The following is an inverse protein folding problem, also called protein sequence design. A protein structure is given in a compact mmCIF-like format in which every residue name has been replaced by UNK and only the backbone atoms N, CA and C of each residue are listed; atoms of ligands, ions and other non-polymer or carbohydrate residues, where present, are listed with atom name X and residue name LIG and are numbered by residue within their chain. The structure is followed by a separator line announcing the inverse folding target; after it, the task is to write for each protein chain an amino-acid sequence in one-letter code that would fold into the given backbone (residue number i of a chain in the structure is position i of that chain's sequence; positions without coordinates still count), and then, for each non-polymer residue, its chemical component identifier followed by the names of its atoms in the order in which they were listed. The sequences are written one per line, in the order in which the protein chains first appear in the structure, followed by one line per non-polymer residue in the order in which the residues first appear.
data_IF_977198542879
#
_entry.id   IF_977198542879
#
_cell.length_a   1.000
_cell.length_b   1.000
_cell.length_c   1.000
_cell.angle_alpha   90.00
_cell.angle_beta   90.00
_cell.angle_gamma   90.00
#
_symmetry.space_group_name_H-M   'P 1'
#
loop_
_entity.id
_entity.type
_entity.pdbx_description
1 polymer ?
#
# COMPACT_ATOMS: atom_id res chain seq x y z
N UNK A 1 9.32 -8.80 18.55
CA UNK A 1 9.91 -9.15 17.34
C UNK A 1 8.57 -9.38 16.50
N UNK A 2 9.20 -8.61 14.54
CA UNK A 2 8.32 -8.16 13.62
C UNK A 2 8.59 -9.51 12.88
N UNK A 3 7.18 -9.96 12.39
CA UNK A 3 7.45 -11.59 11.21
C UNK A 3 8.37 -10.46 9.66
N UNK A 4 9.03 -11.12 9.47
CA UNK A 4 9.54 -11.06 8.04
C UNK A 4 9.34 -12.47 6.87
N UNK A 5 9.40 -12.29 5.97
CA UNK A 5 9.68 -13.51 4.97
C UNK A 5 10.70 -13.01 3.25
N UNK A 6 11.52 -14.18 3.37
CA UNK A 6 12.19 -13.56 2.32
C UNK A 6 12.54 -14.59 1.63
N UNK A 7 12.75 -14.30 0.39
CA UNK A 7 12.57 -15.32 -0.75
C UNK A 7 14.10 -14.78 -1.76
N UNK A 8 14.59 -15.30 -2.62
CA UNK A 8 15.75 -14.67 -3.92
C UNK A 8 15.44 -13.58 -4.54
N UNK A 9 14.35 -12.90 -4.76
CA UNK A 9 13.87 -11.82 -5.00
C UNK A 9 13.19 -10.71 -4.43
N UNK A 10 12.68 -11.52 -2.67
CA UNK A 10 11.26 -10.47 -2.61
C UNK A 10 11.68 -10.40 -0.67
N UNK A 11 11.30 -9.40 -0.31
CA UNK A 11 11.12 -9.42 0.92
C UNK A 11 10.01 -9.40 1.47
N UNK A 12 8.84 -10.19 1.90
CA UNK A 12 8.03 -9.30 2.29
C UNK A 12 7.83 -8.88 3.93
N UNK A 13 7.42 -7.91 3.99
CA UNK A 13 7.54 -7.32 5.87
C UNK A 13 6.43 -6.25 6.02
N UNK A 14 6.07 -5.91 7.16
CA UNK A 14 5.59 -5.17 7.74
C UNK A 14 5.51 -3.33 6.62
N UNK A 15 4.74 -2.90 6.86
CA UNK A 15 4.88 -1.10 6.45
C UNK A 15 5.71 -1.15 6.93
N UNK A 16 6.62 0.38 6.48
CA UNK A 16 7.14 1.29 7.25
C UNK A 16 7.01 2.40 6.49
N UNK A 17 7.16 3.51 7.29
CA UNK A 17 7.05 5.07 6.92
C UNK A 17 7.03 5.38 5.54
N UNK A 18 8.44 5.10 5.31
CA UNK A 18 8.78 5.39 3.68
C UNK A 18 8.27 4.73 2.42
N UNK A 19 7.75 3.67 3.15
CA UNK A 19 6.81 2.90 1.77
C UNK A 19 5.28 4.06 1.65
N UNK A 20 5.36 4.79 2.05
CA UNK A 20 3.49 5.65 2.03
C UNK A 20 3.69 6.23 0.42
N UNK A 21 4.55 6.57 -0.39
CA UNK A 21 4.66 6.83 -1.52
C UNK A 21 4.55 6.16 -2.25
N UNK A 22 4.73 4.40 -2.33
CA UNK A 22 4.88 3.91 -3.02
C UNK A 22 3.41 3.15 -3.05
N UNK A 23 2.85 3.20 -1.89
CA UNK A 23 1.55 2.39 -1.75
C UNK A 23 0.92 3.82 -1.90
N UNK A 24 0.62 4.68 -1.88
CA UNK A 24 -0.25 5.96 -2.09
C UNK A 24 -0.61 5.79 -4.03
N UNK A 25 0.46 5.84 -4.60
CA UNK A 25 0.35 5.43 -6.01
C UNK A 25 -0.30 3.94 -6.33
N UNK A 26 -0.33 3.52 -5.62
CA UNK A 26 -0.94 1.85 -6.06
C UNK A 26 -2.66 2.03 -5.58
N UNK A 27 -2.70 2.95 -4.42
CA UNK A 27 -3.90 3.67 -4.62
C UNK A 27 -4.64 4.27 -4.83
N UNK A 28 -3.62 5.31 -6.01
CA UNK A 28 -4.71 6.42 -6.36
C UNK A 28 -5.23 5.64 -8.03
N UNK A 29 -4.35 4.42 -8.47
CA UNK A 29 -4.51 3.91 -9.57
C UNK A 29 -6.36 3.27 -9.77
N UNK A 30 -7.13 4.06 -10.69
CA UNK A 30 -8.19 3.10 -11.15
C UNK A 30 -8.40 1.15 -11.02
N UNK A 31 -7.36 0.92 -11.94
CA UNK A 31 -7.26 0.06 -12.13
C UNK A 31 -6.74 -1.26 -10.90
N UNK A 32 -6.48 -0.62 -9.89
CA UNK A 32 -5.82 -1.57 -9.05
C UNK A 32 -7.20 -0.91 -8.12
N UNK A 33 -7.87 0.48 -7.78
CA UNK A 33 -8.80 0.20 -6.95
C UNK A 33 -9.89 -0.25 -6.84
N UNK A 34 -10.36 -0.72 -8.37
CA UNK A 34 -11.82 -1.43 -8.79
C UNK A 34 -11.90 -2.41 -8.24
N UNK A 35 -11.24 -2.94 -7.14
CA UNK A 35 -11.70 -4.70 -6.61
C UNK A 35 -11.56 -3.78 -5.14
N UNK A 36 -10.91 -3.07 -4.26
CA UNK A 36 -10.66 -2.48 -3.80
C UNK A 36 -11.67 -1.38 -2.80
N UNK A 37 -12.25 -1.73 -2.03
CA UNK A 37 -13.61 -0.79 -1.13
C UNK A 37 -12.93 0.55 -1.21
N UNK A 38 -13.42 1.74 -1.55
CA UNK A 38 -14.81 2.13 -2.02
C UNK A 38 -14.65 1.95 -3.26
N UNK A 39 -14.06 1.40 -4.07
CA UNK A 39 -14.27 0.61 -5.79
C UNK A 39 -13.55 2.62 -6.73
N UNK A 40 -12.86 3.02 -6.04
CA UNK A 40 -12.83 4.26 -6.43
C UNK A 40 -10.52 4.79 -6.27
N UNK A 41 -10.22 5.39 -7.22
CA UNK A 41 -9.23 6.06 -6.73
C UNK A 41 -8.96 6.67 -5.03
N UNK A 42 -8.01 6.51 -4.29
CA UNK A 42 -7.89 7.65 -3.36
C UNK A 42 -7.13 8.34 -3.26
N UNK A 43 -7.22 9.55 -3.37
CA UNK A 43 -6.40 10.83 -2.62
C UNK A 43 -5.40 10.79 -2.06
N UNK A 44 -4.16 11.09 -2.18
CA UNK A 44 -3.03 10.82 -0.78
C UNK A 44 -3.40 10.76 0.98
N UNK A 45 -3.80 12.05 0.77
CA UNK A 45 -4.46 12.09 2.37
C UNK A 45 -5.78 11.04 2.91
N UNK A 46 -6.58 10.26 1.91
CA UNK A 46 -7.35 9.08 2.09
C UNK A 46 -6.46 8.19 2.22
N UNK A 47 -5.07 8.09 1.71
CA UNK A 47 -4.74 6.91 1.27
C UNK A 47 -3.90 6.94 2.74
N UNK A 48 -3.34 7.86 3.12
CA UNK A 48 -2.45 8.34 4.27
C UNK A 48 -3.62 7.51 5.65
N UNK A 49 -4.80 7.72 5.73
CA UNK A 49 -5.57 7.53 6.76
C UNK A 49 -6.03 5.22 6.71
N UNK A 50 -5.43 5.00 5.58
CA UNK A 50 -5.14 3.75 5.66
C UNK A 50 -4.02 2.88 5.40
N UNK A 51 -3.41 3.93 5.27
CA UNK A 51 -1.68 3.43 6.17
C UNK A 51 -0.98 3.99 7.46
N UNK A 52 -1.70 4.13 7.95
CA UNK A 52 -1.53 4.66 9.48
C UNK A 52 -2.33 3.78 10.91
#
# INVERSE_FOLDING_TARGET
MMIELETERLLLRMWRQDDFEAVARLLADPEVMRYVTPGRPLTRAEAWGNFA
#
